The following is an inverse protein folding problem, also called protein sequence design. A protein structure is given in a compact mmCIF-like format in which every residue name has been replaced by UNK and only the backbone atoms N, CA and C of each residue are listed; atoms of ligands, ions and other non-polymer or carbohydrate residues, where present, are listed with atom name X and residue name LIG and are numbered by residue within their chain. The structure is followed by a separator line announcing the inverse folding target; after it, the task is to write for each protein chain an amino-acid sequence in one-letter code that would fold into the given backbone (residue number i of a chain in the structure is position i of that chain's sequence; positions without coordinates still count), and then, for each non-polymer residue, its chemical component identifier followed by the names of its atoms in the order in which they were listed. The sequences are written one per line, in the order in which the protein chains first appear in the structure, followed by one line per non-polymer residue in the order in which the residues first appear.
data_IF_238222849169
#
_entry.id   IF_238222849169
#
_cell.length_a   1.000
_cell.length_b   1.000
_cell.length_c   1.000
_cell.angle_alpha   90.00
_cell.angle_beta   90.00
_cell.angle_gamma   90.00
#
_symmetry.space_group_name_H-M   'P 1'
#
loop_
_entity.id
_entity.type
_entity.pdbx_description
1 polymer ?
#
# COMPACT_ATOMS: atom_id res chain seq x y z
N UNK A 1 -9.32 20.58 -5.41
CA UNK A 1 -9.15 20.23 -3.68
C UNK A 1 -9.62 18.90 -3.17
N UNK A 2 -10.88 18.54 -3.62
CA UNK A 2 -11.58 17.70 -2.17
C UNK A 2 -11.36 16.15 -3.11
N UNK A 3 -11.14 16.45 -4.30
CA UNK A 3 -11.27 15.37 -5.47
C UNK A 3 -10.17 15.00 -5.06
N UNK A 4 -9.05 15.61 -5.82
CA UNK A 4 -7.26 15.33 -5.62
C UNK A 4 -7.02 15.14 -4.05
N UNK A 5 -7.80 15.32 -3.16
CA UNK A 5 -7.31 14.57 -1.18
C UNK A 5 -7.72 13.30 -1.25
N UNK A 6 -9.31 13.36 -1.81
CA UNK A 6 -10.15 12.01 -1.68
C UNK A 6 -8.87 10.75 -2.48
N UNK A 7 -8.65 11.21 -3.63
CA UNK A 7 -7.31 9.81 -4.51
C UNK A 7 -6.30 9.98 -3.86
N UNK A 8 -5.59 11.13 -3.01
CA UNK A 8 -4.37 10.82 -2.66
C UNK A 8 -4.34 9.55 -1.25
N UNK A 9 -5.96 10.19 -0.37
CA UNK A 9 -5.84 9.43 1.10
C UNK A 9 -6.33 7.81 0.57
N UNK A 10 -7.17 7.65 -0.45
CA UNK A 10 -7.89 6.62 -0.72
C UNK A 10 -6.52 5.33 -1.76
N UNK A 11 -5.22 5.69 -2.52
CA UNK A 11 -4.51 5.26 -2.54
C UNK A 11 -3.32 5.68 -1.47
N UNK A 12 -3.19 5.85 -0.85
CA UNK A 12 -2.63 5.84 0.41
C UNK A 12 -3.23 4.50 1.66
N UNK A 13 -4.47 5.05 1.69
CA UNK A 13 -5.06 3.93 2.33
C UNK A 13 -5.10 2.52 1.73
N UNK A 14 -4.75 2.38 0.44
CA UNK A 14 -4.64 0.82 -0.08
C UNK A 14 -3.50 0.54 0.12
N UNK A 15 -2.12 1.15 -0.01
CA UNK A 15 -1.17 0.60 0.21
C UNK A 15 -0.88 0.32 1.32
N UNK A 16 -1.30 0.96 2.56
CA UNK A 16 -1.03 0.86 4.17
C UNK A 16 -2.02 -0.33 4.30
N UNK A 17 -3.04 -0.70 3.86
CA UNK A 17 -3.84 -1.98 3.70
C UNK A 17 -3.29 -3.10 3.47
N UNK A 18 -2.74 -3.43 2.41
CA UNK A 18 -2.30 -4.38 1.77
C UNK A 18 -0.89 -4.68 2.79
N UNK A 19 -0.32 -3.46 3.31
CA UNK A 19 0.82 -3.39 3.95
C UNK A 19 0.49 -4.67 5.27
N UNK A 20 -0.60 -4.14 5.79
CA UNK A 20 -1.00 -4.22 6.97
C UNK A 20 -1.62 -5.73 7.02
N UNK A 21 -2.45 -6.14 6.13
CA UNK A 21 -2.58 -8.12 5.56
C UNK A 21 -1.37 -8.37 5.63
N UNK A 22 -0.17 -8.55 5.15
CA UNK A 22 1.28 -8.50 4.87
C UNK A 22 1.80 -8.62 6.22
N UNK A 23 1.84 -7.78 6.90
CA UNK A 23 2.39 -8.35 8.47
C UNK A 23 1.50 -9.12 8.80
N UNK A 24 0.42 -9.24 9.25
CA UNK A 24 -1.32 -10.38 9.56
C UNK A 24 -0.24 -11.65 8.99
N UNK A 25 -0.41 -11.51 7.91
CA UNK A 25 0.17 -12.93 6.92
C UNK A 25 1.77 -13.23 7.82
N UNK A 26 2.08 -12.95 7.68
CA UNK A 26 3.69 -12.98 8.26
C UNK A 26 3.96 -13.27 9.92
N UNK A 27 3.23 -12.92 10.27
CA UNK A 27 2.99 -13.15 11.64
C UNK A 27 2.25 -14.15 12.05
N UNK A 28 1.16 -14.88 11.68
CA UNK A 28 0.27 -16.23 11.11
C UNK A 28 1.27 -17.48 10.52
N UNK A 29 2.33 -16.79 9.45
CA UNK A 29 3.44 -17.73 9.31
C UNK A 29 4.31 -17.70 10.19
N UNK A 30 4.85 -17.41 11.49
CA UNK A 30 6.07 -17.01 11.89
C UNK A 30 5.88 -17.93 13.47
N UNK A 31 4.51 -17.12 13.97
CA UNK A 31 4.19 -17.35 15.03
C UNK A 31 2.97 -18.90 15.13
N UNK A 32 3.02 -19.54 15.48
CA UNK A 32 1.99 -20.67 15.10
C UNK A 32 0.80 -20.30 15.89
N UNK A 33 0.51 -19.66 16.69
CA UNK A 33 -0.78 -19.08 17.10
C UNK A 33 -1.65 -18.31 16.10
N UNK A 34 -2.77 -18.72 16.09
CA UNK A 34 -3.87 -18.53 14.80
C UNK A 34 -4.51 -17.97 15.93
N UNK A 35 -4.21 -16.90 16.61
CA UNK A 35 -5.12 -15.96 17.64
C UNK A 35 -5.50 -15.03 16.66
N UNK A 36 -6.92 -14.89 16.49
CA UNK A 36 -7.92 -14.26 15.93
C UNK A 36 -7.61 -12.88 16.59
N UNK A 37 -6.83 -11.49 15.79
CA UNK A 37 -6.81 -10.52 16.25
C UNK A 37 -8.02 -9.91 17.17
N UNK A 38 -7.79 -9.35 18.15
CA UNK A 38 -8.74 -9.22 19.04
C UNK A 38 -9.52 -7.77 18.48
N UNK A 39 -10.57 -8.12 18.54
CA UNK A 39 -11.56 -7.30 18.29
C UNK A 39 -11.07 -5.46 18.25
N UNK A 40 -10.40 -5.00 19.34
CA UNK A 40 -9.50 -4.10 20.02
C UNK A 40 -8.79 -3.83 18.88
N UNK A 41 -7.46 -4.89 18.62
CA UNK A 41 -6.45 -4.69 17.49
C UNK A 41 -7.07 -4.42 16.06
N UNK A 42 -8.09 -4.67 15.66
CA UNK A 42 -8.57 -4.95 14.33
C UNK A 42 -8.75 -3.05 13.99
N UNK A 43 -9.57 -2.58 15.37
CA UNK A 43 -10.27 -1.49 15.32
C UNK A 43 -8.71 -0.40 15.37
N UNK A 44 -7.81 -0.85 16.12
CA UNK A 44 -6.50 -0.06 16.53
C UNK A 44 -6.01 -0.15 14.94
N UNK A 45 -5.96 -0.95 14.29
CA UNK A 45 -5.09 -1.25 13.34
C UNK A 45 -5.95 -0.41 11.96
N UNK A 46 -7.49 -0.69 12.06
CA UNK A 46 -8.31 0.35 10.86
C UNK A 46 -8.18 1.71 11.44
N UNK A 47 -8.10 2.38 12.32
CA UNK A 47 -7.64 3.48 13.20
C UNK A 47 -6.46 4.03 12.38
N UNK A 48 -5.14 3.34 12.48
CA UNK A 48 -3.97 3.63 12.23
C UNK A 48 -3.55 3.84 10.69
N UNK A 49 -4.36 2.89 9.72
CA UNK A 49 -4.54 3.09 8.52
C UNK A 49 -4.84 4.36 8.22
N UNK A 50 -6.45 4.72 8.47
CA UNK A 50 -6.89 5.86 8.08
C UNK A 50 -6.13 7.15 8.39
N UNK A 51 -5.43 7.13 9.81
CA UNK A 51 -5.09 7.80 10.81
C UNK A 51 -3.84 8.74 9.49
N UNK A 52 -3.16 7.52 9.27
CA UNK A 52 -1.68 7.45 8.51
C UNK A 52 -2.06 7.51 7.22
N UNK A 53 -2.70 7.12 6.33
CA UNK A 53 -3.19 7.88 5.42
C UNK A 53 -3.86 9.25 4.78
N UNK A 54 -4.20 9.70 5.54
CA UNK A 54 -5.01 11.50 6.12
C UNK A 54 -3.53 12.47 5.92
N UNK A 55 -2.56 12.34 7.07
CA UNK A 55 -1.70 12.47 7.68
C UNK A 55 -0.67 12.40 6.54
N UNK A 56 -0.55 11.36 5.63
CA UNK A 56 0.40 11.67 4.48
C UNK A 56 -0.63 12.36 2.85
N UNK A 57 -1.43 12.34 3.18
CA UNK A 57 -2.61 13.18 1.78
C UNK A 57 -3.05 14.53 2.07
N UNK A 58 -2.40 14.87 3.98
CA UNK A 58 -2.84 16.30 4.45
C UNK A 58 -1.41 17.12 3.79
N UNK A 59 -0.71 17.26 3.19
CA UNK A 59 0.03 18.20 2.51
C UNK A 59 -0.35 18.89 1.34
N UNK A 60 -1.03 17.78 0.54
CA UNK A 60 -1.59 18.04 -0.90
C UNK A 60 -2.48 18.67 -0.82
N UNK A 61 -3.54 19.46 -0.01
CA UNK A 61 -4.63 20.00 0.38
C UNK A 61 -3.30 21.92 0.28
N UNK A 62 -2.37 22.02 0.61
CA UNK A 62 -1.67 23.08 1.01
C UNK A 62 -0.95 23.61 -0.29
N UNK A 63 -0.57 21.98 -1.21
CA UNK A 63 0.46 22.39 -2.50
C UNK A 63 -1.04 22.60 -3.76
N UNK A 64 -1.81 21.99 -3.40
CA UNK A 64 -2.93 22.30 -4.49
C UNK A 64 -3.65 23.52 -4.64
N UNK A 65 -3.22 24.31 -5.72
CA UNK A 65 -3.92 25.87 -6.16
C UNK A 65 -5.04 25.64 -7.23
N UNK A 66 -6.39 26.24 -6.81
CA UNK A 66 -6.87 26.71 -8.05
C UNK A 66 -6.73 27.92 -9.10
N UNK A 67 -5.77 27.73 -10.36
CA UNK A 67 -5.82 28.63 -10.78
C UNK A 67 -6.81 28.71 -11.98
N UNK A 68 -7.37 30.16 -11.65
CA UNK A 68 -7.97 30.55 -12.91
C UNK A 68 -7.19 30.31 -14.52
N UNK A 69 -7.76 29.88 -15.30
CA UNK A 69 -6.24 29.96 -16.74
C UNK A 69 -7.80 30.03 -17.76
N UNK A 70 -7.11 30.49 -18.78
CA UNK A 70 -8.24 30.83 -19.85
C UNK A 70 -7.80 29.84 -21.17
N UNK A 71 -8.85 29.46 -21.83
CA UNK A 71 -8.23 28.49 -23.11
C UNK A 71 -7.93 29.88 -23.82
N UNK A 72 -7.77 28.98 -25.14
CA UNK A 72 -6.96 30.08 -26.23
C UNK A 72 -7.92 30.73 -27.16
N UNK A 73 -9.27 30.50 -26.77
CA UNK A 73 -10.35 31.18 -27.36
C UNK A 73 -10.69 32.39 -25.97
N UNK A 74 -9.78 32.46 -24.75
CA UNK A 74 -10.13 33.83 -23.97
C UNK A 74 -11.12 32.90 -23.04
N UNK A 75 -11.91 31.57 -22.94
CA UNK A 75 -12.93 31.11 -22.09
C UNK A 75 -12.27 30.52 -21.00
N UNK A 76 -13.09 31.72 -19.75
CA UNK A 76 -12.22 31.32 -18.43
C UNK A 76 -12.76 29.84 -17.67
N UNK A 77 -11.18 29.27 -17.58
CA UNK A 77 -11.27 27.66 -16.91
C UNK A 77 -10.97 27.59 -15.44
N UNK A 78 -11.20 27.01 -14.87
CA UNK A 78 -10.93 26.57 -13.13
C UNK A 78 -9.78 25.58 -13.55
N UNK A 79 -9.09 25.22 -13.86
CA UNK A 79 -7.44 24.43 -13.09
C UNK A 79 -7.11 24.11 -12.06
N UNK A 80 -7.09 22.88 -11.79
CA UNK A 80 -6.15 22.54 -10.27
C UNK A 80 -5.11 22.18 -11.04
N UNK A 81 -3.95 23.05 -10.66
CA UNK A 81 -2.55 23.11 -10.49
C UNK A 81 -1.89 23.05 -9.32
N UNK A 82 -1.50 21.82 -9.39
CA UNK A 82 -0.28 21.89 -8.58
C UNK A 82 0.82 22.38 -8.75
N UNK A 83 0.95 24.02 -8.74
CA UNK A 83 2.00 24.87 -8.60
C UNK A 83 3.77 24.04 -7.91
N UNK A 84 4.10 23.27 -8.95
CA UNK A 84 5.58 22.86 -7.61
C UNK A 84 6.55 24.03 -8.41
N UNK A 85 6.39 24.97 -8.37
CA UNK A 85 6.98 26.54 -8.00
C UNK A 85 7.94 26.59 -7.26
N UNK A 86 8.02 26.17 -5.58
CA UNK A 86 8.92 26.39 -4.96
C UNK A 86 9.83 24.91 -4.63
N UNK A 87 10.61 25.01 -4.28
CA UNK A 87 11.83 23.70 -4.24
C UNK A 87 11.05 22.54 -3.11
N UNK A 88 10.41 23.44 -2.22
CA UNK A 88 10.12 22.71 -0.78
C UNK A 88 8.96 21.63 -1.36
N UNK A 89 7.85 22.07 -2.17
CA UNK A 89 6.89 21.46 -3.34
C UNK A 89 7.63 20.25 -3.85
N UNK A 90 8.52 20.25 -4.30
CA UNK A 90 9.60 18.94 -5.31
C UNK A 90 9.57 17.98 -4.80
N UNK A 91 10.91 18.72 -3.33
CA UNK A 91 11.00 18.14 -2.06
C UNK A 91 9.91 16.74 -1.51
N UNK A 92 9.20 17.38 -0.87
CA UNK A 92 7.85 17.33 -0.46
C UNK A 92 7.00 15.73 -1.04
N UNK A 93 6.95 16.30 -2.53
CA UNK A 93 5.76 15.90 -3.64
C UNK A 93 6.94 14.23 -3.49
N UNK A 94 8.45 14.28 -3.68
CA UNK A 94 9.14 13.48 -4.35
C UNK A 94 9.23 11.90 -2.90
N UNK A 95 9.75 12.84 -1.76
CA UNK A 95 9.96 11.96 -0.60
C UNK A 95 8.46 11.68 -0.29
N UNK A 96 7.33 11.99 -0.08
CA UNK A 96 6.34 11.32 0.08
C UNK A 96 5.69 9.85 -0.88
N UNK A 97 5.80 10.28 -2.38
CA UNK A 97 5.52 9.28 -2.85
C UNK A 97 6.88 8.26 -2.87
N UNK A 98 8.35 8.36 -2.13
CA UNK A 98 8.89 7.70 -2.01
C UNK A 98 8.38 6.81 -0.41
N UNK A 99 8.36 7.54 0.42
CA UNK A 99 8.06 6.92 1.46
C UNK A 99 6.52 6.12 1.67
N UNK A 100 5.29 6.75 0.83
CA UNK A 100 4.16 5.82 1.09
C UNK A 100 3.96 4.75 -0.42
N UNK A 101 5.12 4.90 -1.05
CA UNK A 101 5.15 4.06 -2.53
C UNK A 101 6.01 3.18 -2.49
N UNK A 102 7.53 3.41 -2.26
CA UNK A 102 8.63 2.72 -2.48
C UNK A 102 8.84 1.75 -1.03
N UNK A 103 8.91 2.43 0.05
CA UNK A 103 9.03 1.90 1.11
C UNK A 103 8.09 0.80 1.80
N UNK A 104 6.66 0.66 1.28
CA UNK A 104 6.05 -0.62 1.54
C UNK A 104 5.92 -1.32 0.81
N UNK A 105 6.34 -1.22 -0.69
CA UNK A 105 6.90 -1.49 -1.89
C UNK A 105 7.55 -2.72 -1.11
N UNK A 106 8.63 -2.77 -1.24
CA UNK A 106 9.74 -3.16 -0.28
C UNK A 106 9.66 -3.75 0.66
N UNK A 107 9.08 -3.54 1.79
CA UNK A 107 8.45 -4.03 3.04
C UNK A 107 7.41 -5.27 2.74
N UNK A 108 6.54 -5.19 1.65
CA UNK A 108 6.38 -6.34 1.36
C UNK A 108 6.81 -7.54 0.61
N UNK A 109 7.92 -6.97 0.03
CA UNK A 109 8.33 -8.26 -0.96
C UNK A 109 9.17 -8.85 0.38
N UNK A 110 9.65 -8.18 0.98
CA UNK A 110 10.94 -8.78 2.21
C UNK A 110 9.80 -9.38 2.78
N UNK A 111 8.71 -9.15 3.48
CA UNK A 111 7.87 -10.24 4.26
C UNK A 111 7.51 -11.55 3.56
N UNK A 112 6.94 -10.93 1.83
CA UNK A 112 6.37 -11.95 1.50
C UNK A 112 7.68 -13.09 1.29
N UNK A 113 8.76 -12.67 0.97
CA UNK A 113 10.09 -13.18 1.03
C UNK A 113 10.40 -14.16 1.74
N UNK A 114 10.22 -13.86 3.10
CA UNK A 114 10.20 -14.52 4.09
C UNK A 114 9.01 -15.78 4.71
N UNK A 115 7.87 -15.38 4.15
CA UNK A 115 7.10 -16.00 4.38
C UNK A 115 6.85 -17.12 3.46
N UNK A 116 7.39 -17.41 2.53
CA UNK A 116 7.84 -18.02 1.23
C UNK A 116 8.88 -18.62 1.72
N UNK A 117 9.87 -18.70 2.13
CA UNK A 117 11.17 -19.23 2.35
C UNK A 117 10.46 -20.37 3.65
N UNK A 118 10.05 -19.86 4.88
CA UNK A 118 9.33 -20.38 5.99
C UNK A 118 8.39 -21.58 5.11
N UNK A 119 7.54 -21.18 4.28
CA UNK A 119 6.12 -22.07 4.12
C UNK A 119 7.19 -23.22 3.07
N UNK A 120 8.22 -23.24 2.70
CA UNK A 120 9.14 -24.02 1.29
C UNK A 120 9.66 -24.78 3.08
N UNK A 121 10.46 -24.17 3.63
CA UNK A 121 11.47 -24.93 5.07
C UNK A 121 10.38 -26.03 5.50
N UNK A 122 9.19 -25.38 6.26
CA UNK A 122 8.04 -25.96 6.91
C UNK A 122 7.60 -27.28 6.22
N UNK A 123 7.52 -27.05 4.61
CA UNK A 123 6.70 -28.21 3.34
C UNK A 123 8.16 -29.13 3.32
N UNK A 124 9.28 -28.64 3.28
CA UNK A 124 10.29 -29.91 3.31
C UNK A 124 10.65 -30.81 4.55
N UNK A 125 10.32 -30.02 5.74
CA UNK A 125 10.26 -30.71 7.06
C UNK A 125 9.15 -32.03 7.27
N UNK A 126 7.58 -31.10 7.16
CA UNK A 126 6.74 -31.96 7.17
C UNK A 126 6.29 -33.08 6.00
N UNK A 127 6.70 -32.86 4.58
CA UNK A 127 6.93 -34.00 3.40
C UNK A 127 7.49 -35.26 4.32
N UNK A 128 8.55 -35.32 5.04
CA UNK A 128 9.11 -36.36 5.62
C UNK A 128 8.06 -37.04 6.95
N UNK A 129 7.07 -35.96 7.43
CA UNK A 129 6.10 -36.67 8.45
C UNK A 129 4.99 -36.38 8.38
N UNK A 130 3.97 -35.73 8.32
CA UNK A 130 2.71 -35.36 7.94
C UNK A 130 2.60 -35.20 6.52
N UNK A 131 1.71 -35.79 5.62
CA UNK A 131 1.32 -35.49 4.14
C UNK A 131 0.28 -34.40 4.06
N UNK A 132 0.91 -33.27 4.27
CA UNK A 132 -0.08 -31.83 3.99
C UNK A 132 -0.94 -32.05 2.42
N UNK A 133 -1.93 -31.68 3.20
CA UNK A 133 -3.33 -31.86 1.83
C UNK A 133 -2.17 -30.94 1.06
N UNK A 134 -1.64 -31.13 -0.61
CA UNK A 134 -1.28 -30.02 -1.22
C UNK A 134 -1.97 -29.34 -2.25
N UNK A 135 -3.35 -28.70 -1.77
CA UNK A 135 -4.74 -28.27 -2.00
C UNK A 135 -4.02 -26.92 -0.65
N UNK A 136 -3.76 -26.39 0.33
CA UNK A 136 -3.37 -26.00 1.22
C UNK A 136 -2.55 -25.05 0.72
N UNK A 137 -1.20 -25.54 0.11
CA UNK A 137 -0.04 -25.12 -0.59
C UNK A 137 -0.60 -23.99 -1.48
N UNK A 138 -1.06 -24.66 -2.55
CA UNK A 138 -1.78 -23.84 -3.77
C UNK A 138 -1.90 -23.07 -3.79
N UNK A 139 -2.96 -22.84 -2.39
CA UNK A 139 -3.77 -22.13 -2.09
C UNK A 139 -3.17 -20.71 -1.79
N UNK A 140 -2.13 -21.45 -0.58
CA UNK A 140 -0.82 -19.88 0.07
C UNK A 140 -0.35 -19.69 -0.92
N UNK A 141 0.41 -20.44 -2.02
CA UNK A 141 1.02 -19.88 -3.14
C UNK A 141 0.25 -18.82 -3.96
N UNK A 142 -0.92 -19.13 -4.33
CA UNK A 142 -1.89 -18.38 -5.00
C UNK A 142 -2.10 -17.11 -4.47
N UNK A 143 -2.44 -16.87 -3.08
CA UNK A 143 -2.84 -15.85 -2.16
C UNK A 143 -1.49 -14.76 -2.27
N UNK A 144 0.31 -15.46 -2.03
CA UNK A 144 1.23 -14.78 -2.76
C UNK A 144 0.99 -14.05 -4.09
N UNK A 145 1.30 -14.92 -4.76
CA UNK A 145 1.33 -14.42 -6.15
C UNK A 145 0.52 -12.81 -6.45
N UNK A 146 -0.90 -13.21 -5.74
CA UNK A 146 -2.10 -12.48 -5.66
C UNK A 146 -1.65 -11.19 -5.24
N UNK A 147 -1.20 -10.92 -4.35
CA UNK A 147 -0.54 -9.77 -3.77
C UNK A 147 0.47 -9.12 -4.30
N UNK A 148 1.19 -10.29 -4.75
CA UNK A 148 2.88 -9.70 -5.58
C UNK A 148 1.95 -9.03 -7.02
N UNK A 149 1.01 -9.29 -7.58
CA UNK A 149 0.38 -9.09 -8.42
C UNK A 149 -0.24 -8.01 -8.52
N UNK A 150 -0.60 -7.48 -7.48
CA UNK A 150 -1.94 -6.82 -6.98
C UNK A 150 -0.98 -5.14 -6.68
N UNK A 151 0.14 -5.57 -5.93
CA UNK A 151 1.66 -4.76 -5.75
C UNK A 151 1.82 -4.39 -7.00
N UNK A 152 2.72 -4.90 -8.04
CA UNK A 152 3.00 -4.68 -9.27
C UNK A 152 2.02 -3.86 -9.83
N UNK A 153 1.11 -4.29 -10.79
CA UNK A 153 -0.06 -3.07 -11.08
C UNK A 153 -0.66 -2.28 -10.51
N UNK A 154 -0.77 -2.31 -9.26
CA UNK A 154 -0.87 -0.69 -8.46
C UNK A 154 0.41 0.04 -8.88
N UNK A 155 1.78 -0.54 -8.51
CA UNK A 155 3.07 -0.01 -9.48
C UNK A 155 3.03 0.97 -10.25
N UNK A 156 2.80 0.10 -11.46
CA UNK A 156 2.14 0.24 -12.66
C UNK A 156 1.22 1.38 -13.72
N UNK A 157 0.44 1.42 -12.27
CA UNK A 157 -0.77 2.35 -12.61
C UNK A 157 -0.04 3.30 -12.24
N UNK A 158 0.27 3.50 -10.98
CA UNK A 158 0.64 4.53 -10.52
C UNK A 158 1.71 5.17 -11.00
N UNK A 159 3.03 4.76 -11.92
CA UNK A 159 3.68 5.06 -12.29
C UNK A 159 3.70 6.60 -13.53
N UNK A 160 2.45 6.33 -14.18
CA UNK A 160 2.15 7.42 -15.07
C UNK A 160 1.18 9.05 -14.67
N UNK A 161 1.45 8.79 -13.03
CA UNK A 161 0.33 9.52 -12.42
C UNK A 161 1.74 10.70 -12.03
#
# INVERSE_FOLDING_TARGET
RLVTLLENVVGNASVVTILAISIERHRVAYNFSPATASYCSVIKSFLAIWLTSFLGALPILFITQFQSSHFADGTPVQRCTTNIDQTWHKVYTVLGNLIFYIMPLFLILLLYTKVYMKLMMLFRREQEKFKYPREIIHLKRQMIQIIITVVLVFFLSHTPY
#
